data_IF_317580696848
#
_entry.id   IF_317580696848
#
_cell.length_a   1.000
_cell.length_b   1.000
_cell.length_c   1.000
_cell.angle_alpha   90.00
_cell.angle_beta   90.00
_cell.angle_gamma   90.00
#
_symmetry.space_group_name_H-M   'P 1'
#
loop_
_entity.id
_entity.type
_entity.pdbx_description
1 polymer ?
#
# COMPACT_ATOMS: atom_id res chain seq x y z
N UNK A 1 -5.15 -13.25 3.43
CA UNK A 1 -3.36 -12.52 3.48
C UNK A 1 -2.12 -12.99 4.63
N UNK A 2 -1.23 -13.45 3.16
CA UNK A 2 -0.24 -13.61 4.17
C UNK A 2 1.01 -12.78 3.90
N UNK A 3 1.68 -12.35 5.11
CA UNK A 3 2.86 -11.51 4.77
C UNK A 3 4.03 -12.34 4.59
N UNK A 4 4.75 -11.81 3.45
CA UNK A 4 6.09 -12.67 3.31
C UNK A 4 7.08 -12.24 3.66
N UNK A 5 7.37 -12.00 4.95
CA UNK A 5 8.61 -10.74 5.64
C UNK A 5 9.31 -11.68 5.99
N UNK A 6 10.52 -12.34 4.93
CA UNK A 6 11.64 -13.20 4.47
C UNK A 6 12.14 -12.97 3.63
N UNK A 7 13.38 -13.69 3.49
CA UNK A 7 13.74 -13.76 2.51
C UNK A 7 13.72 -14.81 1.41
N UNK A 8 13.78 -14.47 0.01
CA UNK A 8 13.09 -15.00 -1.41
C UNK A 8 12.97 -15.83 -1.32
N UNK A 9 14.07 -17.37 -0.78
CA UNK A 9 13.89 -18.27 -0.80
C UNK A 9 12.97 -18.56 -0.04
N UNK A 10 12.92 -18.46 0.98
CA UNK A 10 11.89 -19.19 1.90
C UNK A 10 10.26 -18.29 1.53
N UNK A 11 10.60 -16.72 1.13
CA UNK A 11 9.02 -16.44 0.61
C UNK A 11 8.68 -17.47 -0.65
N UNK A 12 9.73 -18.32 -1.24
CA UNK A 12 9.07 -18.82 -2.82
C UNK A 12 8.88 -20.33 -1.66
N UNK A 13 9.45 -20.74 -0.90
CA UNK A 13 8.78 -22.20 -0.16
C UNK A 13 7.80 -21.84 0.14
N UNK A 14 6.95 -21.32 0.88
CA UNK A 14 5.73 -20.48 1.70
C UNK A 14 4.46 -20.25 0.55
N UNK A 15 5.42 -19.96 -0.32
CA UNK A 15 3.89 -19.73 -1.34
C UNK A 15 3.91 -20.98 -2.23
N UNK A 16 4.34 -21.61 -2.32
CA UNK A 16 4.53 -23.15 -3.03
C UNK A 16 3.39 -24.26 -1.73
N UNK A 17 3.43 -23.75 0.01
CA UNK A 17 2.57 -24.31 0.98
C UNK A 17 1.40 -23.57 0.85
N UNK A 18 1.12 -22.33 0.49
CA UNK A 18 -0.17 -21.77 0.52
C UNK A 18 -0.79 -21.37 -0.78
N UNK A 19 -0.35 -22.53 -2.23
CA UNK A 19 -0.74 -22.66 -3.26
C UNK A 19 -2.29 -23.10 -3.06
N UNK A 20 -3.21 -22.18 -3.23
CA UNK A 20 -4.82 -23.48 -3.30
C UNK A 20 -5.54 -22.87 -1.87
N UNK A 21 -4.85 -22.57 -0.72
CA UNK A 21 -4.79 -22.03 1.10
C UNK A 21 -4.80 -20.63 0.99
N UNK A 22 -4.15 -19.64 0.43
CA UNK A 22 -4.64 -18.66 0.47
C UNK A 22 -4.76 -17.41 -1.13
N UNK A 23 -5.24 -16.86 -1.12
CA UNK A 23 -5.71 -15.55 -2.58
C UNK A 23 -4.76 -14.93 -2.41
N UNK A 24 -4.15 -13.63 -1.33
CA UNK A 24 -3.48 -13.09 -1.10
C UNK A 24 -2.02 -13.03 -0.45
N UNK A 25 -0.64 -12.39 -1.01
CA UNK A 25 0.12 -12.89 -0.77
C UNK A 25 0.87 -11.34 -0.25
N UNK A 26 1.42 -10.58 0.92
CA UNK A 26 2.12 -9.48 0.63
C UNK A 26 3.43 -9.39 0.71
N UNK A 27 3.33 -8.61 -0.15
CA UNK A 27 5.58 -8.46 -0.05
C UNK A 27 5.38 -7.22 0.33
N UNK A 28 6.70 -7.11 1.30
CA UNK A 28 7.04 -6.00 1.99
C UNK A 28 8.50 -5.69 1.53
N UNK A 29 8.77 -4.44 1.85
CA UNK A 29 10.41 -3.65 1.51
C UNK A 29 11.35 -4.18 1.75
N UNK A 30 11.59 -5.39 2.60
CA UNK A 30 12.58 -6.03 2.90
C UNK A 30 12.91 -7.06 1.68
N UNK A 31 11.38 -8.40 1.57
CA UNK A 31 11.54 -9.04 0.48
C UNK A 31 12.06 -8.21 -1.20
N UNK A 32 11.14 -7.20 -1.18
CA UNK A 32 11.01 -6.39 -2.47
C UNK A 32 12.49 -5.94 -2.96
N UNK A 33 13.50 -5.38 -2.14
CA UNK A 33 14.51 -4.46 -2.28
C UNK A 33 15.60 -5.76 -2.06
N UNK A 34 15.49 -6.95 -1.27
CA UNK A 34 16.36 -7.98 -1.42
C UNK A 34 16.29 -8.56 -3.03
N UNK A 35 15.29 -9.09 -3.40
CA UNK A 35 15.17 -9.38 -4.84
C UNK A 35 14.85 -9.05 -5.68
N UNK A 36 14.03 -7.90 -5.40
CA UNK A 36 13.55 -6.79 -6.98
C UNK A 36 11.72 -7.16 -7.22
N UNK A 37 11.81 -6.79 -8.74
CA UNK A 37 10.25 -7.18 -8.94
C UNK A 37 9.74 -8.48 -9.52
N UNK A 38 11.03 -9.46 -9.97
CA UNK A 38 10.51 -10.83 -9.91
C UNK A 38 10.01 -11.52 -8.72
N UNK A 39 9.88 -10.87 -7.90
CA UNK A 39 9.40 -11.55 -6.59
C UNK A 39 7.81 -11.70 -6.88
N UNK A 40 7.27 -10.28 -7.54
CA UNK A 40 5.49 -9.44 -7.93
C UNK A 40 5.22 -11.01 -8.37
N UNK A 41 6.28 -10.98 -9.75
CA UNK A 41 5.61 -11.93 -11.31
C UNK A 41 5.65 -13.50 -10.56
N UNK A 42 6.94 -13.59 -9.70
CA UNK A 42 6.64 -15.15 -9.14
C UNK A 42 5.82 -15.53 -7.83
N UNK A 43 5.02 -14.71 -7.57
CA UNK A 43 3.70 -15.03 -6.95
C UNK A 43 2.30 -15.01 -7.74
N UNK A 44 2.66 -13.83 -9.06
CA UNK A 44 1.70 -13.93 -9.75
C UNK A 44 1.64 -15.19 -10.66
N UNK A 45 2.88 -16.01 -11.02
CA UNK A 45 2.38 -17.23 -11.76
C UNK A 45 2.57 -18.44 -11.17
N UNK A 46 1.92 -18.08 -9.60
CA UNK A 46 1.75 -19.37 -8.83
C UNK A 46 -0.03 -18.80 -8.65
N UNK A 47 -0.27 -17.75 -9.30
CA UNK A 47 -1.98 -17.61 -8.85
C UNK A 47 -2.82 -16.89 -7.69
N UNK A 48 -1.41 -16.06 -6.91
CA UNK A 48 -1.46 -15.25 -6.06
C UNK A 48 -2.33 -13.77 -6.60
N UNK A 49 -2.96 -13.23 -5.74
CA UNK A 49 -2.86 -12.02 -5.76
C UNK A 49 -1.97 -10.68 -5.12
N UNK A 50 -1.51 -10.16 -5.58
CA UNK A 50 -0.09 -9.67 -4.73
C UNK A 50 -0.43 -7.99 -3.77
N UNK A 51 -0.29 -7.86 -2.67
CA UNK A 51 -0.16 -6.39 -2.19
C UNK A 51 1.11 -6.33 -2.09
N UNK A 52 1.52 -5.30 -2.86
CA UNK A 52 2.99 -5.10 -2.67
C UNK A 52 3.16 -3.15 -2.08
N UNK A 53 3.41 -3.68 -0.77
CA UNK A 53 3.64 -3.04 0.75
C UNK A 53 4.80 -1.58 0.75
N UNK A 54 5.24 -1.19 0.00
CA UNK A 54 6.22 0.00 -0.35
C UNK A 54 6.13 0.98 0.09
N UNK A 55 4.90 1.53 0.81
CA UNK A 55 5.07 2.59 1.29
C UNK A 55 5.29 3.78 0.76
N UNK A 56 4.73 4.44 -0.60
CA UNK A 56 5.90 5.09 -1.41
C UNK A 56 5.50 6.43 -1.05
N UNK A 57 6.43 7.29 -0.74
CA UNK A 57 7.08 8.59 -0.20
C UNK A 57 7.75 9.44 -1.02
N UNK A 58 7.66 10.53 -1.82
CA UNK A 58 8.13 11.12 -2.80
C UNK A 58 7.24 12.37 -3.36
N UNK A 59 8.53 13.40 -4.35
CA UNK A 59 7.54 14.27 -5.41
C UNK A 59 6.41 13.49 -5.85
N UNK A 60 5.23 13.62 -6.38
CA UNK A 60 4.02 13.61 -7.60
C UNK A 60 4.59 12.61 -8.43
N UNK A 61 5.85 13.41 -9.26
CA UNK A 61 6.32 12.79 -10.44
C UNK A 61 7.00 11.54 -9.87
N UNK A 62 7.63 11.39 -9.01
CA UNK A 62 8.45 10.25 -8.44
C UNK A 62 7.86 9.27 -8.25
N UNK A 63 6.05 9.82 -7.51
CA UNK A 63 5.49 8.98 -7.49
C UNK A 63 4.70 8.27 -8.30
N UNK A 64 4.08 8.52 -9.53
CA UNK A 64 3.31 8.13 -10.25
C UNK A 64 4.15 7.20 -11.48
N UNK A 65 5.84 7.64 -11.78
CA UNK A 65 6.58 6.21 -12.32
C UNK A 65 6.52 5.61 -11.43
N UNK A 66 6.99 5.51 -9.91
CA UNK A 66 7.07 4.24 -9.08
C UNK A 66 5.99 3.28 -9.11
N UNK A 67 4.75 3.96 -8.89
CA UNK A 67 3.37 3.05 -8.56
C UNK A 67 2.99 3.03 -10.38
N UNK A 68 3.40 3.23 -11.54
CA UNK A 68 3.25 3.05 -12.86
C UNK A 68 4.07 1.30 -12.99
N UNK A 69 5.51 1.59 -12.63
CA UNK A 69 6.24 0.71 -12.29
C UNK A 69 5.65 -0.49 -11.21
N UNK A 70 5.14 -0.14 -9.95
CA UNK A 70 4.81 -1.68 -9.77
C UNK A 70 3.45 -2.12 -10.61
N UNK A 71 3.08 -1.54 -10.77
CA UNK A 71 1.87 -1.76 -11.49
C UNK A 71 1.84 -2.99 -12.96
N UNK A 72 2.67 -2.65 -13.57
CA UNK A 72 3.00 -2.87 -14.47
C UNK A 72 3.62 -4.43 -14.08
N UNK A 73 3.70 -4.75 -13.22
CA UNK A 73 4.93 -5.64 -12.58
C UNK A 73 3.35 -6.91 -12.24
N UNK A 74 2.29 -6.60 -12.67
CA UNK A 74 1.58 -7.24 -11.60
C UNK A 74 0.77 -7.08 -10.26
N UNK A 75 1.16 -6.19 -9.61
CA UNK A 75 0.72 -6.02 -8.22
C UNK A 75 -0.85 -5.46 -8.13
N UNK A 76 -1.59 -6.22 -7.19
CA UNK A 76 -2.93 -5.84 -7.07
C UNK A 76 -3.49 -4.78 -6.41
N UNK A 77 -2.33 -4.45 -5.48
CA UNK A 77 -2.78 -3.36 -4.38
C UNK A 77 -1.03 -3.07 -3.77
N UNK A 78 -1.24 -1.16 -3.72
CA UNK A 78 -0.37 -0.87 -3.66
C UNK A 78 -0.63 0.06 -2.24
N UNK A 79 0.82 0.53 -1.44
CA UNK A 79 0.70 2.01 -0.71
C UNK A 79 1.32 2.83 -0.86
N UNK A 80 0.91 4.12 -0.12
CA UNK A 80 1.71 5.24 -0.28
C UNK A 80 0.92 5.92 0.79
N UNK A 81 2.05 6.69 1.75
CA UNK A 81 1.77 7.48 2.97
C UNK A 81 1.00 9.06 2.45
N UNK A 82 -0.09 8.82 3.29
CA UNK A 82 -1.47 9.82 2.94
C UNK A 82 -0.69 11.27 3.57
N UNK A 83 0.02 11.71 4.28
CA UNK A 83 1.49 12.54 4.52
C UNK A 83 2.08 13.31 3.69
N UNK A 84 2.03 12.77 2.44
CA UNK A 84 2.80 13.04 1.23
C UNK A 84 1.32 14.11 0.37
N UNK A 85 0.53 14.27 0.92
CA UNK A 85 -0.61 15.16 0.14
C UNK A 85 -1.37 14.58 -1.03
N UNK A 86 -2.84 14.98 -1.27
CA UNK A 86 -3.57 14.71 -2.09
C UNK A 86 -3.10 14.46 -3.43
N UNK A 87 -2.25 15.27 -3.77
CA UNK A 87 -1.36 15.62 -5.17
C UNK A 87 -0.52 14.29 -5.28
N UNK A 88 0.17 13.85 -4.42
CA UNK A 88 1.11 12.61 -4.47
C UNK A 88 0.25 11.49 -4.24
N UNK A 89 -0.92 11.42 -3.53
CA UNK A 89 -1.58 10.31 -3.65
C UNK A 89 -2.49 10.37 -5.46
N UNK A 90 -2.88 11.66 -5.66
CA UNK A 90 -3.41 11.54 -7.44
C UNK A 90 -2.12 11.12 -8.20
N UNK A 91 -0.81 11.31 -7.99
CA UNK A 91 -0.12 10.97 -8.85
C UNK A 91 0.48 8.98 -8.97
N UNK A 92 -0.06 8.94 -7.58
CA UNK A 92 0.05 7.23 -7.21
C UNK A 92 -1.54 7.00 -8.23
N UNK A 93 -2.25 7.13 -7.83
CA UNK A 93 -3.65 6.78 -8.89
C UNK A 93 -3.12 6.88 -10.09
N UNK A 94 -2.84 7.73 -10.98
CA UNK A 94 -2.81 7.90 -12.42
C UNK A 94 -1.86 7.20 -12.69
N UNK A 95 -0.72 6.67 -12.24
CA UNK A 95 0.78 5.72 -12.34
C UNK A 95 0.07 4.42 -12.67
N UNK A 96 -0.72 3.79 -11.58
CA UNK A 96 -1.37 2.14 -11.62
C UNK A 96 -2.81 2.51 -12.43
N UNK A 97 -3.26 3.31 -12.79
CA UNK A 97 -4.55 3.11 -14.08
C UNK A 97 -3.84 3.32 -15.36
N UNK A 98 -2.77 3.82 -15.68
CA UNK A 98 -1.90 4.01 -17.02
C UNK A 98 -1.48 2.72 -16.85
N UNK A 99 -0.65 2.44 -16.03
CA UNK A 99 -0.48 0.88 -16.49
C UNK A 99 -0.94 -0.31 -16.26
N UNK A 100 -2.87 -0.16 -15.58
CA UNK A 100 -3.47 -1.55 -15.79
C UNK A 100 -4.00 -0.92 -17.50
N UNK A 101 -3.98 0.18 -17.88
CA UNK A 101 -4.51 0.43 -19.06
C UNK A 101 -3.49 -0.48 -20.36
N UNK A 102 -2.51 0.01 -19.85
CA UNK A 102 -1.42 -0.54 -20.99
C UNK A 102 -0.88 -1.50 -21.33
N UNK A 103 -1.22 -2.45 -19.76
CA UNK A 103 -0.59 -3.86 -19.49
C UNK A 103 -2.12 -5.00 -19.53
N UNK A 104 -3.27 -4.22 -19.82
CA UNK A 104 -4.72 -5.18 -19.67
C UNK A 104 -4.51 -5.74 -18.18
N UNK A 105 -4.51 -5.05 -17.23
CA UNK A 105 -4.11 -5.44 -16.13
C UNK A 105 -5.69 -5.04 -15.34
N UNK A 106 -6.15 -5.26 -14.05
CA UNK A 106 -7.25 -4.72 -13.09
C UNK A 106 -6.37 -3.58 -12.59
N UNK A 107 -7.01 -2.56 -12.61
CA UNK A 107 -6.23 -1.37 -11.62
C UNK A 107 -5.76 -1.45 -10.13
N UNK A 108 -4.72 -1.46 -9.89
CA UNK A 108 -4.82 -1.86 -8.03
C UNK A 108 -4.96 -0.97 -7.26
N UNK A 109 -5.82 -2.03 -6.01
CA UNK A 109 -6.16 -0.92 -5.16
C UNK A 109 -5.16 -0.32 -4.42
N UNK A 110 -5.50 1.37 -4.59
CA UNK A 110 -4.11 2.42 -4.11
C UNK A 110 -4.47 1.92 -2.59
N UNK A 111 -3.88 2.41 -1.39
CA UNK A 111 -4.43 2.10 -0.27
C UNK A 111 -2.98 3.30 0.52
N UNK A 112 -3.87 4.07 1.55
CA UNK A 112 -3.18 4.98 1.82
C UNK A 112 -2.61 4.84 3.39
N UNK A 113 -0.89 4.90 3.81
CA UNK A 113 -1.14 4.75 5.11
C UNK A 113 -1.02 5.91 5.62
N UNK A 114 -2.35 6.35 7.22
CA UNK A 114 -1.81 7.02 7.74
C UNK A 114 -0.96 7.30 8.99
N UNK A 115 -0.89 7.09 9.96
CA UNK A 115 -0.20 7.11 10.63
C UNK A 115 0.50 5.41 10.86
N UNK A 116 1.78 5.10 11.19
CA UNK A 116 2.49 4.32 11.26
C UNK A 116 2.07 3.51 12.60
N UNK A 117 1.83 2.11 13.31
CA UNK A 117 0.99 1.83 14.54
C UNK A 117 2.22 1.25 15.58
N UNK A 118 3.44 1.46 14.72
CA UNK A 118 4.65 2.23 16.12
C UNK A 118 4.86 3.31 16.50
N UNK A 119 4.06 4.32 15.83
CA UNK A 119 4.14 6.02 16.27
C UNK A 119 2.85 5.88 17.10
N UNK A 120 3.55 7.02 18.62
CA UNK A 120 2.30 7.42 19.55
C UNK A 120 2.38 9.18 19.38
N UNK A 121 1.71 10.07 20.60
CA UNK A 121 1.81 11.31 20.30
C UNK A 121 3.00 11.34 20.61
N UNK A 122 4.01 11.42 20.88
CA UNK A 122 5.18 11.53 21.39
C UNK A 122 5.97 11.90 19.80
N UNK A 123 5.70 10.74 19.40
CA UNK A 123 6.48 10.52 18.04
C UNK A 123 5.91 11.23 16.67
N UNK A 124 5.20 11.82 16.77
CA UNK A 124 4.36 12.57 16.49
C UNK A 124 4.85 13.80 16.64
N UNK A 125 4.68 14.32 17.79
CA UNK A 125 5.60 15.67 18.44
C UNK A 125 6.85 15.49 17.03
N UNK A 126 7.64 14.79 17.84
CA UNK A 126 8.90 14.60 17.49
C UNK A 126 8.93 15.26 15.45
N UNK A 127 8.12 14.97 14.91
CA UNK A 127 7.95 15.03 13.63
C UNK A 127 7.16 16.53 13.39
N UNK A 128 6.49 17.63 13.78
CA UNK A 128 6.56 18.51 13.88
C UNK A 128 4.37 18.29 13.79
N UNK A 129 4.11 17.46 14.44
CA UNK A 129 2.91 16.89 14.55
C UNK A 129 2.20 17.26 15.45
N UNK A 130 0.96 18.50 15.82
CA UNK A 130 0.91 19.31 16.79
C UNK A 130 -0.55 18.42 17.44
N UNK A 131 -1.39 17.98 16.38
CA UNK A 131 -2.68 16.97 16.88
C UNK A 131 -2.04 15.59 17.62
N UNK A 132 -2.96 15.32 18.29
CA UNK A 132 -3.03 13.95 18.83
C UNK A 132 -3.20 12.52 17.57
N UNK A 133 -3.00 11.35 18.11
CA UNK A 133 -2.73 10.09 17.12
C UNK A 133 -4.39 10.13 16.32
N UNK A 134 -5.57 10.32 17.20
CA UNK A 134 -6.63 10.17 16.83
C UNK A 134 -7.09 11.24 15.27
N UNK A 135 -6.77 12.43 15.87
CA UNK A 135 -7.47 13.48 14.85
C UNK A 135 -6.48 13.37 13.81
N UNK A 136 -4.96 12.99 13.73
CA UNK A 136 -4.23 12.67 12.81
C UNK A 136 -4.85 11.83 11.73
N UNK A 137 -4.83 10.90 12.40
CA UNK A 137 -5.38 9.58 11.51
C UNK A 137 -6.81 10.62 10.62
N UNK A 138 -7.63 10.80 11.39
CA UNK A 138 -9.20 11.13 11.01
C UNK A 138 -8.39 11.96 9.76
N UNK A 139 -7.31 13.14 9.98
CA UNK A 139 -6.91 14.07 8.70
C UNK A 139 -6.52 13.49 7.55
N UNK A 140 -5.62 12.54 7.59
CA UNK A 140 -5.08 11.53 7.23
C UNK A 140 -6.00 10.65 6.09
N UNK A 141 -6.90 10.38 6.34
CA UNK A 141 -8.38 9.69 6.31
C UNK A 141 -8.38 10.09 5.02
N UNK A 142 -9.06 11.52 5.86
CA UNK A 142 -9.71 12.69 4.58
C UNK A 142 -9.27 13.37 3.41
N UNK A 143 -7.71 13.27 3.64
CA UNK A 143 -7.22 13.55 2.45
C UNK A 143 -7.19 12.30 1.65
N UNK A 144 -6.81 10.85 2.17
CA UNK A 144 -6.90 10.14 1.25
C UNK A 144 -8.63 9.83 0.44
N UNK A 145 -9.28 10.03 1.25
CA UNK A 145 -10.71 9.96 0.36
C UNK A 145 -10.81 11.27 -0.41
N UNK A 146 -10.21 12.30 -0.32
CA UNK A 146 -10.13 13.61 -1.51
C UNK A 146 -9.46 13.35 -2.52
N UNK A 147 -8.47 12.38 -2.23
CA UNK A 147 -7.24 12.25 -3.14
C UNK A 147 -8.11 11.11 -4.37
N UNK A 148 -9.21 10.04 -3.46
CA UNK A 148 -9.84 9.23 -4.52
C UNK A 148 -9.30 7.81 -4.86
N UNK A 149 -8.15 7.83 -3.78
CA UNK A 149 -7.78 6.17 -3.60
C UNK A 149 -8.70 5.51 -3.06
N UNK A 150 -7.96 4.07 -2.86
CA UNK A 150 -9.05 2.75 -2.83
C UNK A 150 -9.59 2.86 -1.22
N UNK A 151 -8.73 3.31 -0.62
CA UNK A 151 -8.62 3.19 1.16
C UNK A 151 -7.64 3.09 1.91
N UNK A 152 -7.60 3.16 3.29
CA UNK A 152 -6.99 3.32 4.25
C UNK A 152 -6.15 2.02 5.06
N UNK A 153 -5.02 1.85 5.13
CA UNK A 153 -4.62 1.63 6.39
C UNK A 153 -4.53 2.07 7.86
N UNK A 154 -4.72 1.32 8.85
CA UNK A 154 -4.83 2.03 9.99
C UNK A 154 -4.97 1.17 11.00
N UNK A 155 -4.76 1.11 12.35
CA UNK A 155 -5.14 0.07 13.48
C UNK A 155 -6.74 -0.18 13.25
N UNK A 156 -6.75 -1.54 14.07
CA UNK A 156 -8.08 -2.06 14.03
C UNK A 156 -8.80 -1.21 15.03
N UNK A 157 -8.21 -0.65 15.81
CA UNK A 157 -8.91 0.08 17.33
C UNK A 157 -9.66 1.71 16.13
N UNK A 158 -9.22 1.98 15.07
CA UNK A 158 -9.11 2.91 14.09
C UNK A 158 -10.39 2.80 13.42
N UNK A 159 -10.70 1.54 13.10
CA UNK A 159 -11.34 0.84 11.81
C UNK A 159 -12.97 1.18 11.71
N UNK A 160 -13.42 1.02 13.17
CA UNK A 160 -14.89 2.16 13.44
C UNK A 160 -15.57 3.47 12.72
N UNK A 161 -14.29 4.21 13.97
CA UNK A 161 -14.13 5.73 13.68
C UNK A 161 -13.94 5.94 11.82
N UNK A 162 -13.27 5.35 11.25
CA UNK A 162 -12.69 5.51 9.97
C UNK A 162 -13.81 5.06 9.37
N UNK A 163 -14.35 3.70 9.28
CA UNK A 163 -15.83 3.51 8.88
C UNK A 163 -17.28 4.77 9.19
N UNK A 164 -17.41 5.20 9.98
CA UNK A 164 -18.28 6.55 10.11
C UNK A 164 -17.79 7.79 9.45
N UNK A 165 -16.54 7.86 9.81
CA UNK A 165 -16.24 9.44 8.89
C UNK A 165 -16.16 8.79 7.29
N UNK A 166 -15.65 7.84 7.10
CA UNK A 166 -15.31 7.71 5.23
C UNK A 166 -16.71 6.91 4.89
N UNK A 167 -17.59 6.64 5.15
CA UNK A 167 -18.45 5.55 4.69
C UNK A 167 -18.27 4.34 4.89
N UNK A 168 -19.31 3.44 4.22
CA UNK A 168 -19.37 2.01 3.91
C UNK A 168 -18.86 1.63 2.81
N UNK A 169 -17.72 1.75 1.79
CA UNK A 169 -17.30 1.83 0.66
C UNK A 169 -15.55 1.52 1.24
#
# INVERSE_FOLDING_TARGET
>A
MVALDCDAQRALELAEMLKGKATWVKVGMTLYYAHGPSIVHAMKERGFKVFLDLKFYDIPHQIEGASYSAASKGADMLTMHTSGGVEMMKAAQRGAVRAAEEFGYDVPATLGITVLTSMNDSTLAEIGVSRGMADQVKLLAELAQTAGISGVVASPQEASALRELLGPD
#
